data_IF_046724585018
#
_entry.id   IF_046724585018
#
_cell.length_a   1.000
_cell.length_b   1.000
_cell.length_c   1.000
_cell.angle_alpha   90.00
_cell.angle_beta   90.00
_cell.angle_gamma   90.00
#
_symmetry.space_group_name_H-M   'P 1'
#
loop_
_entity.id
_entity.type
_entity.pdbx_description
1 polymer ?
#
# COMPACT_ATOMS: atom_id res chain seq x y z
N UNK A 1 -20.45 20.00 74.43
CA UNK A 1 -19.23 19.59 73.48
C UNK A 1 -18.89 18.28 73.07
N UNK A 2 -18.45 17.91 72.03
CA UNK A 2 -18.72 16.93 71.22
C UNK A 2 -17.71 17.35 69.66
N UNK A 3 -16.63 17.34 70.11
CA UNK A 3 -15.78 17.40 68.69
C UNK A 3 -15.83 16.24 67.54
N UNK A 4 -16.51 16.63 66.75
CA UNK A 4 -15.98 15.41 65.70
C UNK A 4 -14.93 15.43 64.61
N UNK A 5 -13.58 14.79 64.56
CA UNK A 5 -12.96 15.22 63.42
C UNK A 5 -13.64 14.50 62.41
N UNK A 6 -13.34 15.18 61.33
CA UNK A 6 -13.69 14.72 59.77
C UNK A 6 -12.18 14.28 59.21
N UNK A 7 -12.63 12.83 58.63
CA UNK A 7 -11.39 12.06 58.41
C UNK A 7 -11.45 12.54 57.21
N UNK A 8 -10.92 13.92 56.25
CA UNK A 8 -10.84 13.63 54.50
C UNK A 8 -9.34 12.41 54.30
N UNK A 9 -10.18 11.29 53.63
CA UNK A 9 -9.66 10.52 53.12
C UNK A 9 -9.01 11.30 51.47
N UNK A 10 -7.92 10.86 51.53
CA UNK A 10 -7.54 11.48 49.99
C UNK A 10 -7.34 10.31 49.21
N UNK A 11 -8.47 9.97 48.31
CA UNK A 11 -8.60 9.42 47.47
C UNK A 11 -7.17 9.34 46.06
N UNK A 12 -6.36 8.85 46.12
CA UNK A 12 -5.50 9.01 44.61
C UNK A 12 -6.14 8.78 44.24
N UNK A 13 -5.67 10.11 42.67
CA UNK A 13 -6.76 9.76 41.79
C UNK A 13 -5.01 9.40 40.76
N UNK A 14 -5.66 7.91 40.48
CA UNK A 14 -4.76 7.63 39.21
C UNK A 14 -4.97 8.09 37.96
N UNK A 15 -4.07 8.90 37.65
CA UNK A 15 -3.55 9.22 35.99
C UNK A 15 -3.47 8.08 35.27
N UNK A 16 -4.18 7.68 34.59
CA UNK A 16 -4.90 6.43 33.38
C UNK A 16 -4.15 7.44 32.20
N UNK A 17 -2.75 7.18 32.06
CA UNK A 17 -1.95 7.38 31.26
C UNK A 17 -2.95 7.11 29.77
N UNK A 18 -3.11 7.93 29.20
CA UNK A 18 -3.59 7.93 27.52
C UNK A 18 -2.33 6.66 27.03
N UNK A 19 -2.85 5.55 26.61
CA UNK A 19 -2.17 4.85 25.39
C UNK A 19 -1.17 5.70 24.30
N UNK A 20 -0.14 5.43 24.03
CA UNK A 20 0.76 6.61 23.01
C UNK A 20 0.08 6.30 22.10
N UNK A 21 -0.63 7.18 21.21
CA UNK A 21 -1.43 7.07 19.77
C UNK A 21 -0.39 6.75 18.64
N UNK A 22 -1.02 5.39 18.30
CA UNK A 22 -0.16 5.03 17.35
C UNK A 22 0.11 5.94 16.13
N UNK A 23 1.25 6.73 15.77
CA UNK A 23 1.30 7.42 14.83
C UNK A 23 2.09 6.73 13.52
N UNK A 24 0.74 6.79 12.55
CA UNK A 24 1.27 7.01 11.00
C UNK A 24 2.53 7.33 10.42
N UNK A 25 3.95 6.22 10.58
CA UNK A 25 4.73 6.62 9.71
C UNK A 25 4.61 6.99 8.33
N UNK A 26 4.51 8.09 8.05
CA UNK A 26 4.47 8.47 6.14
C UNK A 26 6.24 8.49 6.08
N UNK A 27 6.23 8.00 5.11
CA UNK A 27 7.60 7.60 4.83
C UNK A 27 7.86 8.35 3.29
N UNK A 28 7.09 8.48 2.24
CA UNK A 28 6.76 8.72 1.29
C UNK A 28 5.76 9.90 1.13
N UNK A 29 5.80 10.72 0.29
CA UNK A 29 4.32 11.16 -0.21
C UNK A 29 4.04 11.00 -1.52
N UNK A 30 3.31 10.88 -1.96
CA UNK A 30 2.74 10.45 -3.83
C UNK A 30 3.50 11.44 -4.56
N UNK A 31 3.96 12.67 -4.20
CA UNK A 31 4.80 13.23 -5.20
C UNK A 31 6.69 13.13 -5.44
N UNK A 32 6.87 12.50 -3.84
CA UNK A 32 8.20 11.91 -4.17
C UNK A 32 8.02 9.99 -4.61
N UNK A 33 7.39 9.35 -4.16
CA UNK A 33 7.60 8.44 -5.02
C UNK A 33 7.06 8.20 -6.50
N UNK A 34 6.23 9.14 -7.09
CA UNK A 34 6.64 9.70 -8.69
C UNK A 34 7.69 9.77 -8.72
N UNK A 35 8.44 10.81 -8.39
CA UNK A 35 10.19 11.17 -8.40
C UNK A 35 10.97 9.94 -8.47
N UNK A 36 10.83 8.98 -7.77
CA UNK A 36 11.42 7.91 -7.06
C UNK A 36 11.25 7.21 -8.32
N UNK A 37 9.88 6.83 -8.43
CA UNK A 37 9.79 4.88 -9.29
C UNK A 37 9.84 5.85 -11.06
N UNK A 38 10.02 6.76 -11.17
CA UNK A 38 10.41 7.56 -12.87
C UNK A 38 11.00 8.99 -12.72
N UNK A 39 12.28 8.96 -12.38
CA UNK A 39 13.02 10.10 -12.72
C UNK A 39 13.34 10.09 -13.96
N UNK A 40 12.90 11.27 -13.93
CA UNK A 40 12.81 12.05 -15.84
C UNK A 40 11.58 12.85 -16.19
N UNK A 41 10.64 11.77 -15.72
CA UNK A 41 8.97 12.31 -16.22
C UNK A 41 9.16 13.61 -15.99
N UNK A 42 8.37 13.67 -17.34
CA UNK A 42 7.49 15.41 -17.19
C UNK A 42 6.84 15.75 -16.77
N UNK A 43 5.90 14.65 -16.82
CA UNK A 43 4.51 14.49 -16.01
C UNK A 43 3.91 13.50 -15.55
N UNK A 44 2.73 14.05 -14.32
CA UNK A 44 1.96 13.14 -13.80
C UNK A 44 0.27 13.23 -14.54
N UNK A 45 -0.10 12.86 -15.42
CA UNK A 45 -1.49 13.10 -15.69
C UNK A 45 -2.80 12.02 -14.73
N UNK A 46 -3.35 12.62 -13.92
CA UNK A 46 -4.34 11.64 -13.16
C UNK A 46 -5.14 10.71 -14.28
N UNK A 47 -5.39 9.37 -14.32
CA UNK A 47 -6.33 8.84 -14.69
C UNK A 47 -7.27 7.85 -13.83
N UNK A 48 -7.11 8.46 -12.51
CA UNK A 48 -8.22 7.27 -11.43
C UNK A 48 -9.40 7.10 -12.33
N UNK A 49 -9.10 5.03 -12.32
CA UNK A 49 -10.19 4.61 -12.52
C UNK A 49 -11.46 4.82 -11.52
N UNK A 50 -12.61 4.92 -12.29
CA UNK A 50 -13.70 4.41 -11.15
C UNK A 50 -14.33 3.13 -11.87
N UNK A 51 -14.57 2.05 -11.11
CA UNK A 51 -14.51 0.53 -11.48
C UNK A 51 -15.95 -0.18 -11.78
N UNK A 52 -16.63 -0.24 -12.93
CA UNK A 52 -17.68 -0.90 -12.97
C UNK A 52 -17.63 -2.40 -12.19
N UNK A 53 -19.25 -2.26 -11.61
CA UNK A 53 -19.20 -4.15 -11.15
C UNK A 53 -18.84 -5.32 -12.47
N UNK A 54 -18.64 -4.89 -13.30
CA UNK A 54 -18.69 -6.05 -14.36
C UNK A 54 -16.60 -5.73 -14.31
N UNK A 55 -16.37 -4.52 -14.41
CA UNK A 55 -15.03 -4.45 -14.56
C UNK A 55 -14.24 -5.17 -13.27
N UNK A 56 -14.85 -4.80 -12.16
CA UNK A 56 -14.45 -5.11 -10.52
C UNK A 56 -14.40 -6.63 -10.72
N UNK A 57 -15.64 -7.22 -11.25
CA UNK A 57 -15.82 -9.05 -11.41
C UNK A 57 -14.85 -9.39 -12.54
N UNK A 58 -14.33 -8.81 -13.09
CA UNK A 58 -13.30 -9.31 -14.10
C UNK A 58 -12.05 -9.33 -13.68
N UNK A 59 -11.43 -8.08 -12.72
CA UNK A 59 -10.06 -7.87 -12.08
C UNK A 59 -9.97 -9.04 -10.78
N UNK A 60 -11.66 -9.13 -10.18
CA UNK A 60 -11.25 -10.21 -9.18
C UNK A 60 -11.47 -11.59 -9.09
N UNK A 61 -12.01 -11.95 -10.47
CA UNK A 61 -11.59 -13.37 -11.27
C UNK A 61 -9.79 -13.75 -11.71
N UNK A 62 -9.38 -12.10 -12.13
CA UNK A 62 -8.24 -12.76 -12.63
C UNK A 62 -6.94 -12.63 -11.53
N UNK A 63 -7.47 -11.65 -10.44
CA UNK A 63 -6.55 -11.69 -9.34
C UNK A 63 -6.60 -12.54 -7.91
N UNK A 64 -7.93 -13.02 -8.13
CA UNK A 64 -8.21 -13.69 -6.58
C UNK A 64 -8.83 -12.99 -5.62
N UNK A 65 -8.80 -11.59 -5.81
CA UNK A 65 -9.29 -10.68 -5.18
C UNK A 65 -10.08 -9.37 -5.28
N UNK A 66 -10.55 -8.70 -4.86
CA UNK A 66 -11.90 -7.91 -5.73
C UNK A 66 -11.07 -6.43 -5.34
N UNK A 67 -11.21 -5.52 -6.35
CA UNK A 67 -10.92 -4.61 -6.01
C UNK A 67 -12.08 -3.34 -5.39
N UNK A 68 -11.30 -2.70 -5.13
CA UNK A 68 -12.15 -1.32 -4.62
C UNK A 68 -13.23 -0.63 -5.88
N UNK A 69 -13.89 0.43 -5.63
CA UNK A 69 -15.09 1.11 -6.52
C UNK A 69 -14.04 1.85 -7.00
N UNK A 70 -12.85 2.55 -6.54
CA UNK A 70 -12.17 3.42 -7.44
C UNK A 70 -10.68 3.14 -7.11
N UNK A 71 -9.61 3.54 -8.04
CA UNK A 71 -8.64 3.16 -8.04
C UNK A 71 -7.81 4.12 -8.71
N UNK A 72 -6.94 5.00 -7.87
CA UNK A 72 -5.80 6.04 -8.24
C UNK A 72 -4.66 5.69 -9.00
N UNK A 73 -4.46 6.27 -10.36
CA UNK A 73 -3.47 5.57 -11.37
C UNK A 73 -3.40 6.94 -12.26
N UNK A 74 -2.19 7.30 -12.24
CA UNK A 74 -1.53 8.14 -12.93
C UNK A 74 -1.10 7.71 -14.34
N UNK A 75 -0.93 8.52 -15.43
CA UNK A 75 -0.21 8.06 -16.77
C UNK A 75 1.08 8.96 -16.31
N UNK A 76 2.18 8.18 -16.72
CA UNK A 76 3.28 9.01 -16.57
C UNK A 76 3.89 9.00 -18.12
N UNK A 77 4.29 10.72 -18.21
CA UNK A 77 4.74 11.11 -19.18
C UNK A 77 5.75 11.54 -19.69
N UNK A 78 7.04 11.06 -20.37
CA UNK A 78 8.50 11.40 -20.77
C UNK A 78 8.10 12.70 -21.96
N UNK A 79 9.27 12.79 -22.25
CA UNK A 79 9.48 14.08 -23.48
C UNK A 79 9.08 13.04 -25.39
N UNK A 80 9.12 11.98 -24.88
CA UNK A 80 8.63 11.06 -26.23
C UNK A 80 7.49 10.54 -25.81
N UNK A 81 6.72 10.90 -25.22
CA UNK A 81 5.25 10.18 -24.90
C UNK A 81 5.23 9.34 -23.23
N UNK A 82 4.42 8.46 -23.74
CA UNK A 82 3.74 7.76 -22.55
C UNK A 82 5.33 6.79 -21.89
N UNK A 83 5.51 6.73 -20.61
CA UNK A 83 6.56 6.06 -19.80
C UNK A 83 6.13 4.88 -19.12
N UNK A 84 4.72 5.19 -18.60
CA UNK A 84 4.42 4.31 -17.97
C UNK A 84 2.82 4.69 -16.95
N UNK A 85 2.78 4.22 -15.81
CA UNK A 85 1.62 4.01 -15.11
C UNK A 85 1.85 3.85 -13.64
N UNK A 86 1.81 4.67 -12.85
CA UNK A 86 1.69 4.67 -11.16
C UNK A 86 0.66 4.89 -10.65
N UNK A 87 0.40 3.49 -10.11
CA UNK A 87 -0.77 2.71 -9.60
C UNK A 87 -0.57 3.52 -7.61
N UNK A 88 -1.61 3.88 -7.11
CA UNK A 88 -1.29 4.03 -5.42
C UNK A 88 -2.55 2.93 -4.64
N UNK A 89 -2.39 1.95 -4.14
CA UNK A 89 -3.28 1.26 -3.63
C UNK A 89 -3.26 1.33 -2.06
N UNK A 90 -4.05 0.92 -1.06
CA UNK A 90 -3.78 0.63 0.33
C UNK A 90 -4.75 -1.02 0.27
N UNK A 91 -3.66 -1.79 1.24
CA UNK A 91 -4.12 -2.98 1.54
C UNK A 91 -4.22 -2.79 3.46
N UNK A 92 -4.77 -3.98 3.90
CA UNK A 92 -4.97 -3.98 5.49
C UNK A 92 -3.20 -5.03 5.87
N UNK A 93 -2.78 -4.31 6.59
CA UNK A 93 -2.20 -5.38 7.03
C UNK A 93 -2.76 -6.12 7.50
N UNK A 94 -1.69 -6.00 9.37
CA UNK A 94 -2.87 -7.20 10.60
C UNK A 94 -3.34 -6.63 10.72
N UNK A 95 -3.92 -5.22 11.44
CA UNK A 95 -4.62 -4.37 12.18
C UNK A 95 -4.92 -3.13 11.02
N UNK A 96 -3.73 -2.37 10.65
CA UNK A 96 -3.79 -1.28 9.92
C UNK A 96 -3.56 -0.96 8.53
N UNK A 97 -3.15 -0.22 7.99
CA UNK A 97 -3.83 0.44 6.70
C UNK A 97 -1.85 0.22 6.13
N UNK A 98 -1.90 -0.40 4.40
CA UNK A 98 -0.53 -0.33 4.51
C UNK A 98 -0.55 0.56 3.09
N UNK A 99 -0.34 1.92 2.61
CA UNK A 99 0.01 2.32 1.62
C UNK A 99 1.07 2.49 0.63
N UNK A 100 0.87 2.01 -0.89
CA UNK A 100 1.48 2.03 -1.79
C UNK A 100 2.02 2.09 -2.71
N UNK A 101 3.11 2.33 -3.52
CA UNK A 101 2.80 2.99 -4.81
C UNK A 101 3.72 1.70 -5.84
N UNK A 102 2.93 1.41 -6.69
CA UNK A 102 3.30 0.75 -7.58
C UNK A 102 3.82 1.46 -9.02
N UNK A 103 4.79 1.29 -9.52
CA UNK A 103 5.47 1.73 -11.08
C UNK A 103 5.47 0.63 -12.36
N UNK A 104 4.31 0.78 -13.22
CA UNK A 104 4.82 -0.51 -14.11
C UNK A 104 5.39 0.95 -15.42
N UNK A 105 6.08 -0.08 -16.55
CA UNK A 105 6.59 0.67 -17.22
C UNK A 105 5.16 0.67 -19.06
N UNK A 106 5.47 0.70 -19.99
CA UNK A 106 4.19 1.26 -20.88
C UNK A 106 3.40 -0.74 -21.53
N UNK A 107 4.59 -1.73 -21.18
CA UNK A 107 4.28 -2.96 -21.33
C UNK A 107 3.62 -3.73 -20.41
N UNK A 108 3.27 -3.10 -18.97
CA UNK A 108 2.22 -3.26 -17.85
C UNK A 108 3.58 -4.32 -16.63
N UNK A 109 4.87 -4.43 -17.11
CA UNK A 109 5.96 -4.48 -16.37
C UNK A 109 5.98 -3.75 -15.45
N UNK A 110 6.55 -4.61 -13.96
CA UNK A 110 6.64 -3.73 -12.88
C UNK A 110 8.42 -3.17 -13.13
N UNK A 111 8.31 -1.49 -12.67
CA UNK A 111 9.40 -1.35 -12.84
C UNK A 111 10.02 -0.84 -11.08
N UNK A 112 9.33 -0.79 -10.15
CA UNK A 112 9.65 -0.61 -8.58
C UNK A 112 7.92 -0.77 -7.70
N UNK A 113 8.46 -0.14 -6.65
CA UNK A 113 7.24 -0.21 -5.52
C UNK A 113 8.39 0.37 -4.37
N UNK A 114 7.28 1.26 -3.96
CA UNK A 114 7.24 1.96 -2.58
C UNK A 114 6.66 1.83 -1.61
N UNK A 115 6.77 1.63 -0.34
CA UNK A 115 5.67 1.55 0.30
C UNK A 115 5.98 3.37 1.36
N UNK A 116 4.69 3.80 1.25
CA UNK A 116 4.32 5.36 1.10
C UNK A 116 4.25 4.98 2.82
N UNK A 117 3.26 4.90 3.44
CA UNK A 117 2.50 4.68 4.73
C UNK A 117 2.38 3.57 5.37
N UNK A 118 3.18 3.22 6.57
CA UNK A 118 2.89 2.01 7.08
C UNK A 118 2.71 2.27 8.82
N UNK A 119 1.63 1.56 9.50
CA UNK A 119 1.15 1.63 10.59
C UNK A 119 1.11 0.76 11.41
N UNK A 120 1.54 -0.54 11.09
CA UNK A 120 1.57 -1.42 11.77
C UNK A 120 2.88 -1.52 12.83
N UNK A 121 3.08 -1.95 14.09
CA UNK A 121 4.15 -1.88 14.93
C UNK A 121 5.00 -2.89 14.94
N UNK A 122 4.81 -4.01 13.89
CA UNK A 122 5.45 -5.08 13.13
C UNK A 122 5.40 -5.19 11.69
N UNK A 123 6.76 -5.63 11.37
CA UNK A 123 6.64 -6.21 9.89
C UNK A 123 7.05 -4.94 8.88
N UNK A 124 7.80 -3.63 9.51
CA UNK A 124 8.76 -2.52 8.49
C UNK A 124 9.12 -2.85 7.79
N UNK A 125 10.06 -4.10 7.65
CA UNK A 125 10.85 -5.18 6.39
C UNK A 125 10.30 -4.96 5.21
N UNK A 126 8.80 -4.62 5.15
CA UNK A 126 8.42 -5.12 3.35
C UNK A 126 8.41 -3.21 2.83
N UNK A 127 9.65 -2.53 3.90
CA UNK A 127 9.57 -1.40 3.07
C UNK A 127 11.45 -1.84 2.20
N UNK A 128 11.94 -3.00 2.91
CA UNK A 128 13.35 -3.35 2.50
C UNK A 128 13.64 -3.30 1.18
N UNK A 129 14.22 -2.33 -0.05
CA UNK A 129 14.75 -2.63 -1.08
C UNK A 129 14.81 -4.08 -1.72
N UNK A 130 15.42 -4.70 -0.52
CA UNK A 130 16.04 -6.44 -0.97
C UNK A 130 14.06 -7.09 -0.72
N UNK A 131 13.59 -7.07 -0.35
CA UNK A 131 12.02 -7.54 -0.18
C UNK A 131 10.96 -6.85 -1.47
N UNK A 132 10.97 -5.67 -1.87
CA UNK A 132 10.87 -4.74 -2.45
C UNK A 132 10.95 -5.01 -4.08
N UNK A 133 12.09 -5.15 -4.47
CA UNK A 133 12.83 -5.38 -5.54
C UNK A 133 12.71 -7.35 -6.24
N UNK A 134 11.83 -7.95 -5.30
CA UNK A 134 11.28 -9.00 -6.04
C UNK A 134 9.73 -9.31 -7.19
N UNK A 135 9.27 -7.51 -6.89
CA UNK A 135 8.25 -7.89 -7.55
C UNK A 135 8.45 -6.90 -9.07
N UNK A 136 9.76 -6.46 -9.63
CA UNK A 136 10.58 -5.82 -10.52
C UNK A 136 10.52 -6.94 -11.41
N UNK A 137 10.00 -6.81 -12.47
CA UNK A 137 9.64 -7.47 -13.62
C UNK A 137 8.69 -8.43 -14.04
N UNK A 138 7.79 -8.20 -12.44
CA UNK A 138 6.89 -8.93 -13.01
C UNK A 138 5.31 -8.39 -13.83
N UNK A 139 4.42 -8.93 -14.15
CA UNK A 139 3.45 -8.69 -15.40
C UNK A 139 1.96 -9.51 -14.79
N UNK A 140 1.12 -9.00 -15.81
CA UNK A 140 0.18 -9.91 -15.38
C UNK A 140 0.23 -10.78 -16.07
N UNK A 141 -0.46 -12.26 -14.98
CA UNK A 141 0.10 -13.63 -14.81
C UNK A 141 0.77 -14.21 -14.56
N UNK A 142 2.12 -13.61 -13.82
CA UNK A 142 3.22 -13.77 -12.96
C UNK A 142 2.45 -14.48 -11.89
N UNK A 143 3.50 -15.64 -10.76
CA UNK A 143 2.38 -16.49 -9.75
C UNK A 143 2.19 -15.53 -9.12
N UNK A 144 3.62 -14.86 -8.38
CA UNK A 144 3.12 -13.98 -7.29
C UNK A 144 2.42 -14.17 -6.31
N UNK A 145 3.45 -16.05 -5.63
CA UNK A 145 2.86 -16.68 -4.79
C UNK A 145 3.91 -16.19 -3.30
N UNK A 146 3.07 -16.06 -2.35
CA UNK A 146 4.33 -15.99 -1.22
C UNK A 146 4.81 -16.91 -0.59
N UNK A 147 5.61 -16.79 -0.14
CA UNK A 147 7.00 -17.98 0.09
C UNK A 147 7.53 -18.82 -0.90
N UNK A 148 7.07 -18.94 -2.31
CA UNK A 148 7.66 -18.88 -3.82
C UNK A 148 8.39 -18.21 -4.25
N UNK A 149 7.31 -17.04 -5.05
CA UNK A 149 7.81 -15.85 -5.72
C UNK A 149 8.20 -14.79 -5.23
N UNK A 150 7.50 -14.78 -4.02
CA UNK A 150 7.74 -13.45 -2.95
C UNK A 150 8.10 -14.35 -1.69
N UNK A 151 9.18 -13.92 -1.28
CA UNK A 151 9.72 -14.43 0.12
C UNK A 151 8.45 -13.67 1.01
N UNK A 152 8.56 -14.34 2.12
CA UNK A 152 7.33 -13.93 3.31
C UNK A 152 8.63 -13.13 4.51
N UNK A 153 7.98 -12.48 4.75
CA UNK A 153 8.75 -11.91 6.13
C UNK A 153 8.11 -12.40 7.65
N UNK A 154 9.19 -13.48 8.46
CA UNK A 154 8.61 -13.32 9.22
C UNK A 154 8.05 -12.29 10.45
N UNK A 155 7.29 -12.47 10.97
CA UNK A 155 6.28 -11.58 11.81
C UNK A 155 5.41 -10.96 10.91
N UNK A 156 5.61 -10.94 10.15
CA UNK A 156 4.73 -9.65 8.85
C UNK A 156 4.20 -10.15 7.69
N UNK A 157 3.66 -11.74 7.99
CA UNK A 157 2.80 -12.64 6.58
C UNK A 157 1.98 -12.06 6.52
N UNK A 158 1.08 -11.52 7.15
CA UNK A 158 0.17 -10.69 6.92
C UNK A 158 0.18 -9.15 5.46
N UNK A 159 1.08 -8.54 6.03
CA UNK A 159 1.44 -7.51 5.90
C UNK A 159 1.80 -7.59 4.25
N UNK A 160 2.74 -9.18 4.24
CA UNK A 160 3.69 -9.61 3.01
C UNK A 160 2.43 -10.33 1.76
N UNK A 161 1.83 -10.87 2.59
CA UNK A 161 0.70 -11.56 1.91
C UNK A 161 -0.25 -10.43 1.37
N UNK A 162 -0.84 -9.47 2.11
CA UNK A 162 -1.91 -8.40 1.12
C UNK A 162 -1.32 -7.58 0.52
N UNK A 163 -0.18 -7.28 0.51
CA UNK A 163 0.59 -6.27 -0.46
C UNK A 163 0.95 -7.05 -1.75
N UNK A 164 1.32 -8.38 -1.86
CA UNK A 164 1.47 -9.09 -2.77
C UNK A 164 0.24 -9.71 -3.23
N UNK A 165 -0.90 -9.48 -2.90
CA UNK A 165 -2.18 -10.09 -3.58
C UNK A 165 -2.34 -8.67 -3.95
N UNK A 166 -2.13 -7.30 -3.38
CA UNK A 166 -2.82 -6.06 -3.94
C UNK A 166 -1.89 -5.64 -5.61
N UNK A 167 -1.30 -6.00 -5.61
CA UNK A 167 0.05 -5.79 -6.75
C UNK A 167 -0.50 -6.60 -7.57
N UNK A 168 -1.33 -7.77 -7.24
CA UNK A 168 -1.43 -9.02 -8.80
C UNK A 168 -2.73 -8.85 -9.03
N UNK A 169 -3.25 -7.56 -7.97
CA UNK A 169 -4.90 -7.05 -8.53
C UNK A 169 -4.37 -5.81 -9.12
N UNK A 170 -3.55 -5.17 -9.31
CA UNK A 170 -2.69 -4.16 -9.88
C UNK A 170 -2.38 -4.37 -11.09
N UNK A 171 -1.63 -5.52 -11.20
CA UNK A 171 -1.57 -6.06 -12.39
C UNK A 171 -2.46 -6.37 -13.30
N UNK A 172 -3.43 -6.74 -12.74
CA UNK A 172 -4.56 -7.29 -13.38
C UNK A 172 -5.64 -6.09 -14.12
N UNK A 173 -5.80 -5.34 -13.03
CA UNK A 173 -6.65 -4.25 -13.16
C UNK A 173 -5.69 -3.16 -14.86
N UNK A 174 -4.34 -3.42 -14.70
CA UNK A 174 -3.76 -2.65 -15.51
C UNK A 174 -4.20 -3.52 -17.24
N UNK A 175 -3.42 -4.77 -16.88
CA UNK A 175 -3.97 -5.97 -18.24
C UNK A 175 -5.62 -5.54 -18.76
N UNK A 176 -6.64 -5.44 -17.84
CA UNK A 176 -7.65 -5.17 -18.63
C UNK A 176 -8.25 -3.75 -18.75
N UNK A 177 -7.77 -2.76 -18.70
CA UNK A 177 -8.45 -1.70 -18.62
C UNK A 177 -7.49 -0.78 -19.19
N UNK A 178 -6.11 -0.64 -19.28
CA UNK A 178 -4.93 0.10 -19.49
C UNK A 178 -3.90 -0.25 -20.63
N UNK A 179 -4.40 -1.98 -20.66
CA UNK A 179 -3.61 -2.26 -22.07
C UNK A 179 -3.96 -1.78 -23.40
N UNK A 180 -3.40 -0.97 -23.85
CA UNK A 180 -3.69 -0.47 -25.19
C UNK A 180 -3.13 -1.12 -26.40
#
# INVERSE_FOLDING_TARGET
>A
MVNSPYWYALIPVMLVGAPPAAHATQYLSIAEAQRELFPGAASFVNRTLQLTPAQRKAIGKAAGIMPGVNQPVWEVRGREGRQGWLFVDRVTGKHELITYALALDVSGTVRGLEILEYRETYGGEIRNPGWRQQFVGKRAGSALRLGTDIRNISGATLSSRHVTDGVRRLLATYDILLRA
#
